data_IF_857410784874
#
_entry.id   IF_857410784874
#
_cell.length_a   1.000
_cell.length_b   1.000
_cell.length_c   1.000
_cell.angle_alpha   90.00
_cell.angle_beta   90.00
_cell.angle_gamma   90.00
#
_symmetry.space_group_name_H-M   'P 1'
#
loop_
_entity.id
_entity.type
_entity.pdbx_description
1 polymer ?
#
# COMPACT_ATOMS: atom_id res chain seq x y z
N UNK A 1 -5.89 9.30 -34.37
CA UNK A 1 -5.35 8.24 -33.98
C UNK A 1 -3.97 7.25 -34.32
N UNK A 2 -3.46 8.54 -34.59
CA UNK A 2 -1.20 8.00 -34.60
C UNK A 2 -1.06 8.00 -33.61
N UNK A 3 -1.57 8.52 -32.00
CA UNK A 3 -0.78 9.04 -31.25
C UNK A 3 -0.62 7.94 -30.16
N UNK A 4 -1.56 6.94 -30.22
CA UNK A 4 -2.16 5.69 -29.10
C UNK A 4 -0.71 4.81 -29.69
N UNK A 5 -1.10 4.49 -30.76
CA UNK A 5 -0.11 3.46 -31.78
C UNK A 5 1.45 3.24 -31.13
N UNK A 6 1.90 4.81 -31.71
CA UNK A 6 3.18 4.92 -31.33
C UNK A 6 3.41 5.32 -30.13
N UNK A 7 2.87 5.50 -28.63
CA UNK A 7 2.95 5.13 -27.44
C UNK A 7 3.36 3.94 -26.74
N UNK A 8 2.04 3.34 -27.48
CA UNK A 8 2.28 1.51 -27.00
C UNK A 8 3.53 0.56 -28.00
N UNK A 9 4.07 1.45 -28.93
CA UNK A 9 5.34 0.99 -30.03
C UNK A 9 6.11 1.49 -29.03
N UNK A 10 6.87 2.52 -28.24
CA UNK A 10 7.46 3.04 -27.46
C UNK A 10 7.74 2.20 -25.98
N UNK A 11 6.74 1.67 -25.36
CA UNK A 11 6.53 1.07 -24.57
C UNK A 11 7.06 -0.29 -24.33
N UNK A 12 6.41 -0.85 -25.40
CA UNK A 12 7.53 -2.44 -25.90
C UNK A 12 8.82 -2.54 -26.17
N UNK A 13 8.84 -0.80 -26.59
CA UNK A 13 10.68 -0.89 -26.98
C UNK A 13 11.50 -0.68 -25.72
N UNK A 14 10.97 -0.24 -25.00
CA UNK A 14 11.96 0.35 -23.14
C UNK A 14 11.38 -1.10 -22.62
N UNK A 15 10.47 -2.10 -22.77
CA UNK A 15 10.18 -2.70 -21.86
C UNK A 15 11.23 -4.03 -21.43
N UNK A 16 11.37 -4.03 -20.13
CA UNK A 16 12.13 -5.54 -19.62
C UNK A 16 11.53 -6.40 -19.67
N UNK A 17 10.66 -6.80 -20.44
CA UNK A 17 10.29 -7.89 -20.58
C UNK A 17 9.63 -7.80 -22.25
N UNK A 18 10.61 -9.15 -22.66
CA UNK A 18 10.37 -9.60 -24.33
C UNK A 18 9.11 -10.50 -24.82
N UNK A 19 8.44 -9.71 -25.83
CA UNK A 19 7.48 -10.14 -26.91
C UNK A 19 6.31 -10.17 -25.86
N UNK A 20 6.06 -9.06 -25.21
CA UNK A 20 4.81 -9.27 -24.36
C UNK A 20 3.10 -8.71 -25.34
N UNK A 21 3.39 -8.80 -26.23
CA UNK A 21 2.16 -8.51 -27.63
C UNK A 21 2.46 -9.64 -28.44
N UNK A 22 2.84 -10.77 -28.40
CA UNK A 22 3.13 -12.06 -28.70
C UNK A 22 3.05 -11.79 -29.79
N UNK A 23 3.72 -11.04 -30.71
CA UNK A 23 3.97 -11.02 -32.24
C UNK A 23 4.88 -11.82 -32.72
N UNK A 24 5.59 -12.74 -31.92
CA UNK A 24 7.13 -13.55 -32.10
C UNK A 24 6.45 -15.20 -31.48
N UNK A 25 5.20 -15.37 -31.08
CA UNK A 25 4.57 -16.26 -30.28
C UNK A 25 4.58 -16.32 -28.94
N UNK A 26 5.29 -17.48 -27.92
CA UNK A 26 5.89 -17.60 -26.47
C UNK A 26 7.50 -17.25 -27.09
N UNK A 27 8.02 -16.52 -27.56
CA UNK A 27 9.50 -16.07 -27.79
C UNK A 27 9.33 -15.57 -26.39
N UNK A 28 10.48 -15.86 -25.61
CA UNK A 28 10.79 -15.46 -24.49
C UNK A 28 9.74 -16.07 -23.06
N UNK A 29 9.16 -16.58 -23.49
CA UNK A 29 7.83 -16.98 -22.14
C UNK A 29 8.11 -18.33 -21.77
N UNK A 30 8.12 -19.18 -20.86
CA UNK A 30 7.74 -20.44 -20.61
C UNK A 30 6.13 -20.80 -19.83
N UNK A 31 5.68 -21.44 -20.70
CA UNK A 31 4.44 -21.97 -20.34
C UNK A 31 4.56 -23.38 -19.72
N UNK A 32 4.04 -23.07 -18.23
CA UNK A 32 4.43 -24.43 -17.19
C UNK A 32 2.93 -24.99 -16.72
N UNK A 33 2.85 -26.17 -16.99
CA UNK A 33 1.25 -26.84 -16.58
C UNK A 33 1.71 -27.80 -15.99
N UNK A 34 1.33 -27.94 -14.62
CA UNK A 34 1.98 -29.31 -13.37
C UNK A 34 1.64 -30.68 -14.64
N UNK A 35 2.35 -31.33 -14.75
CA UNK A 35 1.53 -32.89 -15.10
C UNK A 35 1.22 -33.70 -13.90
N UNK A 36 1.30 -33.79 -12.90
CA UNK A 36 0.73 -34.40 -11.92
C UNK A 36 -0.16 -34.04 -10.92
N UNK A 37 -0.99 -32.90 -11.87
CA UNK A 37 -2.41 -32.21 -11.46
C UNK A 37 -3.49 -32.46 -12.32
N UNK A 38 -4.58 -32.38 -11.98
CA UNK A 38 -5.75 -31.95 -12.85
C UNK A 38 -5.47 -31.13 -13.80
N UNK A 39 -4.79 -30.06 -13.57
CA UNK A 39 -4.23 -29.03 -14.67
C UNK A 39 -4.29 -29.52 -16.10
N UNK A 40 -5.16 -28.52 -17.13
CA UNK A 40 -5.31 -29.07 -18.69
C UNK A 40 -5.56 -27.68 -19.37
N UNK A 41 -4.35 -27.35 -19.81
CA UNK A 41 -4.47 -26.32 -20.83
C UNK A 41 -3.95 -26.37 -22.10
N UNK A 42 -4.57 -25.74 -23.30
CA UNK A 42 -3.67 -25.74 -24.75
C UNK A 42 -3.44 -23.67 -24.75
N UNK A 43 -2.41 -23.21 -24.99
CA UNK A 43 -2.11 -22.32 -25.23
C UNK A 43 -1.87 -22.39 -26.76
N UNK A 44 -2.46 -20.75 -27.07
CA UNK A 44 -2.15 -20.54 -28.73
C UNK A 44 -2.31 -19.01 -29.03
N UNK A 45 -1.24 -18.23 -29.22
CA UNK A 45 -0.64 -17.35 -29.66
C UNK A 45 -1.64 -16.36 -30.95
N UNK A 46 -1.88 -17.63 -31.59
CA UNK A 46 -2.61 -17.23 -33.32
C UNK A 46 -4.05 -17.28 -33.09
N UNK A 47 -4.41 -17.41 -32.35
CA UNK A 47 -6.53 -17.71 -31.68
C UNK A 47 -6.74 -16.20 -31.65
N UNK A 48 -5.56 -15.21 -30.96
CA UNK A 48 -6.66 -14.31 -30.81
C UNK A 48 -5.59 -12.91 -30.93
N UNK A 49 -5.41 -12.42 -32.08
CA UNK A 49 -4.31 -11.67 -32.61
C UNK A 49 -3.42 -11.29 -31.71
N UNK A 50 -2.83 -12.46 -31.71
CA UNK A 50 -1.34 -12.77 -31.15
C UNK A 50 -1.28 -12.26 -29.52
N UNK A 51 -1.96 -12.66 -28.49
CA UNK A 51 -2.36 -12.54 -27.43
C UNK A 51 -1.65 -14.11 -26.73
N UNK A 52 -1.29 -14.19 -25.36
CA UNK A 52 -1.16 -15.23 -25.23
C UNK A 52 -2.71 -16.42 -24.58
N UNK A 53 -3.43 -17.08 -25.44
CA UNK A 53 -4.95 -17.40 -25.35
C UNK A 53 -5.04 -19.00 -24.34
N UNK A 54 -5.17 -19.19 -23.42
CA UNK A 54 -5.28 -20.36 -22.73
C UNK A 54 -6.84 -20.71 -23.01
N UNK A 55 -6.79 -22.02 -23.02
CA UNK A 55 -7.66 -22.98 -22.87
C UNK A 55 -7.59 -23.96 -21.94
N UNK A 56 -8.34 -23.44 -20.56
CA UNK A 56 -8.35 -24.19 -19.43
C UNK A 56 -9.65 -25.20 -19.72
N UNK A 57 -9.44 -26.50 -19.17
CA UNK A 57 -10.46 -27.63 -19.35
C UNK A 57 -10.74 -27.35 -17.79
N UNK A 58 -9.46 -27.66 -16.83
CA UNK A 58 -9.48 -28.09 -15.39
C UNK A 58 -8.19 -26.77 -14.68
N UNK A 59 -8.49 -26.11 -13.86
CA UNK A 59 -7.13 -25.50 -13.42
C UNK A 59 -6.95 -26.08 -12.28
N UNK A 60 -6.43 -27.14 -12.35
CA UNK A 60 -5.91 -27.52 -11.16
C UNK A 60 -6.23 -27.17 -9.29
N UNK A 61 -5.76 -27.57 -7.95
CA UNK A 61 -6.45 -26.96 -7.15
C UNK A 61 -5.36 -26.21 -6.19
N UNK A 62 -3.84 -25.81 -7.08
CA UNK A 62 -3.05 -24.95 -6.76
C UNK A 62 -3.03 -23.62 -7.87
N UNK A 63 -2.59 -22.58 -7.46
CA UNK A 63 -2.61 -21.07 -8.59
C UNK A 63 -1.50 -21.55 -9.52
N UNK A 64 -0.39 -21.94 -8.96
CA UNK A 64 1.01 -22.11 -9.75
C UNK A 64 1.37 -23.18 -10.84
N UNK A 65 0.16 -24.40 -10.27
CA UNK A 65 -0.14 -25.61 -11.52
C UNK A 65 -0.53 -25.05 -13.20
N UNK A 66 -0.77 -24.03 -13.56
CA UNK A 66 -0.75 -23.20 -14.47
C UNK A 66 -0.24 -21.67 -14.31
N UNK A 67 1.24 -21.65 -15.16
CA UNK A 67 2.19 -20.30 -15.30
C UNK A 67 2.48 -19.90 -16.69
N UNK A 68 1.99 -18.88 -16.33
CA UNK A 68 2.86 -18.12 -18.07
C UNK A 68 4.03 -17.05 -17.34
N UNK A 69 4.95 -17.58 -17.66
CA UNK A 69 6.59 -17.17 -17.09
C UNK A 69 7.82 -16.37 -17.92
N UNK A 70 8.29 -15.50 -17.88
CA UNK A 70 9.53 -14.54 -17.97
C UNK A 70 10.74 -14.78 -17.11
N UNK A 71 11.69 -15.39 -17.43
CA UNK A 71 13.07 -15.22 -16.35
C UNK A 71 14.16 -14.47 -16.80
N UNK A 72 15.17 -14.43 -16.19
CA UNK A 72 16.75 -13.50 -16.23
C UNK A 72 15.69 -11.77 -16.59
N UNK A 73 15.29 -11.34 -15.67
CA UNK A 73 15.38 -10.31 -15.44
C UNK A 73 15.80 -9.53 -14.45
N UNK A 74 16.54 -8.34 -14.61
CA UNK A 74 17.29 -7.27 -13.74
C UNK A 74 16.48 -6.51 -13.10
N UNK A 75 17.01 -6.40 -11.88
CA UNK A 75 15.88 -5.57 -11.02
C UNK A 75 16.72 -4.46 -9.95
N UNK A 76 16.96 -3.38 -10.47
CA UNK A 76 17.90 -2.73 -9.40
C UNK A 76 17.66 -2.26 -8.23
N UNK A 77 18.13 -2.36 -7.40
CA UNK A 77 18.26 -1.77 -6.19
C UNK A 77 17.68 -0.07 -6.10
N UNK A 78 16.54 0.13 -5.10
CA UNK A 78 15.86 1.59 -5.33
C UNK A 78 15.17 1.70 -6.30
N UNK A 79 15.31 1.11 -7.41
CA UNK A 79 14.27 1.81 -8.98
C UNK A 79 12.77 1.11 -8.94
N UNK A 80 12.23 2.44 -9.12
CA UNK A 80 11.14 2.22 -9.36
C UNK A 80 10.42 1.41 -10.70
N UNK A 81 9.69 0.50 -10.90
CA UNK A 81 8.99 -0.16 -12.18
C UNK A 81 7.74 0.18 -12.22
N UNK A 82 7.05 -0.27 -13.51
CA UNK A 82 5.56 -0.12 -13.29
C UNK A 82 5.38 -1.36 -14.32
N UNK A 83 4.93 -2.18 -14.02
CA UNK A 83 4.24 -3.75 -14.81
C UNK A 83 2.84 -3.37 -14.77
N UNK A 84 2.42 -3.52 -16.46
CA UNK A 84 1.34 -3.58 -16.77
C UNK A 84 1.03 -5.00 -17.71
N UNK A 85 -0.13 -5.48 -17.68
CA UNK A 85 -0.68 -6.09 -18.74
C UNK A 85 -2.50 -6.14 -18.90
N UNK A 86 -2.86 -6.24 -20.81
CA UNK A 86 -4.00 -6.65 -20.17
C UNK A 86 -4.46 -8.16 -20.33
N UNK A 87 -5.58 -8.10 -19.79
CA UNK A 87 -6.39 -9.63 -19.23
C UNK A 87 -7.87 -9.43 -19.33
N UNK A 88 -7.99 -10.96 -19.81
CA UNK A 88 -9.70 -11.14 -19.92
C UNK A 88 -9.99 -12.50 -19.82
N UNK A 89 -11.29 -12.81 -19.08
CA UNK A 89 -11.66 -14.31 -18.76
C UNK A 89 -12.54 -14.52 -18.75
N UNK A 90 -13.15 -15.72 -19.63
CA UNK A 90 -14.74 -16.50 -19.88
C UNK A 90 -15.37 -16.61 -18.89
N UNK A 91 -15.03 -16.44 -17.97
CA UNK A 91 -15.68 -17.06 -16.28
C UNK A 91 -15.26 -15.88 -15.69
N UNK A 92 -15.72 -15.65 -14.66
CA UNK A 92 -15.35 -15.29 -12.91
C UNK A 92 -14.41 -16.08 -12.45
N UNK A 93 -13.59 -15.04 -11.86
CA UNK A 93 -12.04 -15.66 -11.25
C UNK A 93 -11.37 -15.03 -10.80
N UNK A 94 -10.39 -15.22 -9.64
CA UNK A 94 -8.97 -14.34 -10.03
C UNK A 94 -7.64 -14.76 -10.41
N UNK A 95 -6.75 -14.43 -10.57
CA UNK A 95 -5.48 -14.72 -10.91
C UNK A 95 -4.32 -14.12 -10.01
N UNK A 96 -3.53 -14.66 -9.66
CA UNK A 96 -2.20 -13.80 -9.34
C UNK A 96 -1.40 -13.47 -9.92
N UNK A 97 -0.51 -12.24 -9.98
CA UNK A 97 0.83 -11.97 -10.68
C UNK A 97 1.97 -11.91 -10.30
N UNK A 98 2.84 -12.25 -9.99
CA UNK A 98 4.43 -11.39 -9.17
C UNK A 98 5.05 -11.25 -10.24
N UNK A 99 5.97 -10.17 -9.30
CA UNK A 99 7.67 -10.27 -10.06
C UNK A 99 8.80 -10.89 -8.78
N UNK A 100 9.48 -11.55 -8.81
CA UNK A 100 9.82 -12.44 -7.68
C UNK A 100 11.16 -12.94 -8.06
N UNK A 101 11.70 -13.89 -6.55
CA UNK A 101 13.01 -14.67 -6.78
C UNK A 101 12.83 -15.74 -7.75
N UNK A 102 13.63 -16.15 -8.60
CA UNK A 102 13.62 -17.46 -9.23
C UNK A 102 13.87 -18.47 -8.23
N UNK A 103 13.25 -18.99 -7.33
CA UNK A 103 13.84 -20.10 -6.46
C UNK A 103 14.62 -21.27 -7.39
N UNK A 104 15.07 -21.66 -8.75
CA UNK A 104 16.13 -22.38 -9.11
C UNK A 104 17.34 -22.09 -9.06
N UNK A 105 17.87 -20.23 -8.84
CA UNK A 105 18.59 -19.50 -8.67
C UNK A 105 19.23 -19.30 -6.95
N UNK A 106 17.81 -18.86 -6.81
CA UNK A 106 17.55 -18.25 -5.31
C UNK A 106 17.49 -19.37 -4.09
N UNK A 107 18.40 -19.31 -3.16
CA UNK A 107 18.31 -20.02 -2.20
C UNK A 107 17.95 -19.46 -0.84
N UNK A 108 16.85 -20.05 0.07
CA UNK A 108 17.09 -19.27 1.04
C UNK A 108 18.31 -19.65 2.23
N UNK A 109 18.14 -19.16 3.75
CA UNK A 109 19.12 -19.66 4.76
C UNK A 109 19.14 -20.91 5.00
N UNK A 110 18.26 -21.78 4.34
CA UNK A 110 18.46 -23.28 4.81
C UNK A 110 18.85 -24.49 3.85
N UNK A 111 18.60 -23.18 2.34
CA UNK A 111 19.18 -24.24 1.14
C UNK A 111 18.02 -24.62 0.38
N UNK A 112 16.50 -24.36 0.81
CA UNK A 112 15.44 -24.23 0.37
C UNK A 112 15.52 -23.13 -0.78
N UNK A 113 14.40 -23.93 -1.59
CA UNK A 113 14.26 -22.47 -3.09
C UNK A 113 13.31 -21.54 -2.44
N UNK A 114 13.89 -20.54 -3.35
CA UNK A 114 13.59 -19.14 -2.48
C UNK A 114 12.90 -18.18 -3.87
N UNK A 115 11.44 -18.37 -3.34
CA UNK A 115 10.15 -17.89 -4.30
C UNK A 115 9.62 -16.67 -3.90
N UNK A 116 10.72 -15.76 -3.13
CA UNK A 116 9.73 -14.27 -2.07
C UNK A 116 9.54 -13.93 -3.16
N UNK A 117 8.30 -12.95 -3.06
CA UNK A 117 8.22 -11.98 -4.50
C UNK A 117 9.11 -10.21 -4.18
N UNK A 118 8.87 -9.51 -5.15
CA UNK A 118 9.48 -8.23 -4.80
C UNK A 118 8.24 -7.55 -4.88
N UNK A 119 6.68 -7.75 -5.80
CA UNK A 119 5.49 -7.26 -5.99
C UNK A 119 4.65 -8.67 -6.40
N UNK A 120 3.52 -8.93 -5.50
CA UNK A 120 2.40 -9.86 -5.95
C UNK A 120 1.19 -9.26 -5.60
N UNK A 121 0.17 -9.64 -6.19
CA UNK A 121 -1.14 -9.04 -6.11
C UNK A 121 -1.97 -10.05 -7.26
N UNK A 122 -3.14 -9.90 -6.00
CA UNK A 122 -4.43 -11.20 -6.96
C UNK A 122 -5.17 -10.13 -7.81
N UNK A 123 -5.70 -9.96 -8.80
CA UNK A 123 -6.64 -9.60 -9.77
C UNK A 123 -8.00 -10.56 -9.54
N UNK A 124 -8.73 -9.84 -9.53
CA UNK A 124 -10.27 -10.26 -9.32
C UNK A 124 -10.79 -10.41 -10.85
N UNK A 125 -11.18 -10.82 -12.10
CA UNK A 125 -11.98 -11.03 -13.19
C UNK A 125 -13.26 -11.42 -13.16
N UNK A 126 -14.20 -10.29 -13.58
CA UNK A 126 -15.22 -10.72 -13.97
C UNK A 126 -15.53 -11.72 -15.22
N UNK A 127 -16.13 -12.42 -15.91
CA UNK A 127 -16.76 -12.92 -17.23
C UNK A 127 -17.13 -11.73 -18.10
N UNK A 128 -16.14 -11.68 -19.12
CA UNK A 128 -16.20 -10.98 -20.23
C UNK A 128 -17.81 -11.13 -21.01
N UNK A 129 -18.57 -9.90 -21.45
CA UNK A 129 -19.38 -10.56 -22.51
C UNK A 129 -18.88 -10.88 -23.43
N UNK A 130 -19.50 -12.08 -23.77
CA UNK A 130 -19.81 -12.81 -25.21
C UNK A 130 -19.87 -11.80 -26.19
N UNK A 131 -20.34 -10.79 -26.17
CA UNK A 131 -20.89 -9.55 -27.40
C UNK A 131 -19.63 -8.47 -27.98
N UNK A 132 -18.66 -8.58 -26.32
CA UNK A 132 -17.41 -6.93 -26.58
C UNK A 132 -16.15 -7.85 -26.32
N UNK A 133 -16.12 -8.87 -25.20
CA UNK A 133 -14.94 -9.48 -25.12
C UNK A 133 -13.70 -8.50 -24.59
N UNK A 134 -14.07 -7.35 -23.43
CA UNK A 134 -13.26 -6.33 -23.42
C UNK A 134 -11.83 -7.13 -22.42
N UNK A 135 -10.57 -6.64 -22.54
CA UNK A 135 -9.73 -6.71 -21.79
C UNK A 135 -9.84 -5.37 -20.59
N UNK A 136 -9.18 -6.26 -19.47
CA UNK A 136 -8.88 -5.22 -18.20
C UNK A 136 -7.32 -4.84 -18.19
N UNK A 137 -6.81 -4.22 -18.23
CA UNK A 137 -6.08 -3.32 -18.06
C UNK A 137 -5.52 -3.27 -16.28
N UNK A 138 -4.64 -4.21 -16.06
CA UNK A 138 -3.79 -4.27 -14.68
C UNK A 138 -2.54 -3.25 -14.72
N UNK A 139 -2.59 -2.63 -13.81
CA UNK A 139 -1.24 -1.63 -13.59
C UNK A 139 -0.81 -1.66 -11.91
N UNK A 140 0.69 -2.18 -12.11
CA UNK A 140 0.95 -1.45 -10.94
C UNK A 140 2.87 -1.21 -10.52
N UNK A 141 2.98 -0.11 -9.85
CA UNK A 141 4.21 0.27 -9.87
C UNK A 141 4.78 0.34 -8.24
N UNK A 142 5.86 -0.20 -8.27
CA UNK A 142 6.89 -0.83 -6.86
C UNK A 142 8.13 -0.61 -7.13
N UNK A 143 8.53 -0.45 -6.11
CA UNK A 143 10.24 0.16 -5.87
C UNK A 143 10.74 -1.00 -5.36
N UNK A 144 12.32 -1.43 -6.33
CA UNK A 144 12.89 -2.62 -5.95
C UNK A 144 13.56 -2.12 -4.59
N UNK A 145 12.91 -2.58 -3.14
CA UNK A 145 13.58 -2.43 -1.90
C UNK A 145 14.60 -3.17 -1.30
N UNK A 146 15.01 -4.42 -1.95
CA UNK A 146 15.85 -5.59 -1.85
C UNK A 146 17.41 -5.02 -2.75
N UNK A 147 18.44 -5.80 -2.82
CA UNK A 147 19.65 -5.52 -2.82
C UNK A 147 19.11 -6.01 -4.70
N UNK A 148 19.99 -5.36 -5.54
CA UNK A 148 20.09 -5.40 -6.98
C UNK A 148 19.78 -7.30 -7.27
N UNK A 149 18.30 -7.69 -8.15
CA UNK A 149 18.36 -9.07 -8.95
C UNK A 149 18.62 -8.75 -10.05
N UNK A 150 19.80 -9.64 -10.45
CA UNK A 150 19.95 -10.11 -12.26
C UNK A 150 18.93 -10.85 -12.20
N UNK A 151 18.53 -12.19 -11.80
CA UNK A 151 17.68 -12.87 -12.30
C UNK A 151 16.44 -13.61 -12.09
N UNK A 152 15.58 -12.31 -11.45
CA UNK A 152 14.42 -12.31 -11.25
C UNK A 152 13.15 -12.85 -11.53
N UNK A 153 12.00 -13.35 -11.86
CA UNK A 153 11.22 -14.04 -12.56
C UNK A 153 9.62 -13.51 -12.60
N UNK A 154 9.10 -12.63 -13.98
CA UNK A 154 7.95 -12.34 -13.81
C UNK A 154 6.83 -13.98 -14.44
N UNK A 155 5.89 -13.23 -13.33
CA UNK A 155 5.00 -14.94 -13.42
C UNK A 155 3.51 -14.63 -13.22
N UNK A 156 2.34 -14.66 -13.92
CA UNK A 156 1.22 -14.81 -13.95
C UNK A 156 0.69 -16.44 -13.60
N UNK A 157 0.40 -17.01 -12.29
CA UNK A 157 -0.67 -17.98 -11.96
C UNK A 157 -1.97 -17.92 -12.45
N UNK A 158 -2.53 -19.21 -13.16
CA UNK A 158 -3.84 -19.24 -14.29
C UNK A 158 -4.23 -20.31 -13.21
N UNK A 159 -3.78 -21.25 -12.34
CA UNK A 159 -4.11 -22.47 -11.66
C UNK A 159 -5.09 -21.71 -10.82
N UNK A 160 -5.65 -22.46 -9.82
CA UNK A 160 -7.35 -22.47 -8.85
C UNK A 160 -7.40 -21.20 -8.70
N UNK A 161 -8.46 -20.70 -9.24
CA UNK A 161 -8.81 -19.52 -9.27
C UNK A 161 -10.65 -18.77 -8.60
N UNK A 162 -11.11 -20.65 -8.67
CA UNK A 162 -12.26 -20.24 -8.52
C UNK A 162 -12.61 -19.57 -7.04
N UNK A 163 -14.23 -19.39 -6.37
CA UNK A 163 -14.56 -19.14 -5.17
C UNK A 163 -13.76 -19.49 -3.85
N UNK A 164 -13.10 -19.03 -3.22
CA UNK A 164 -12.12 -19.32 -2.10
C UNK A 164 -10.99 -20.30 -2.34
N UNK A 165 -10.81 -19.79 -4.13
CA UNK A 165 -9.39 -20.28 -4.40
C UNK A 165 -9.40 -21.77 -4.76
N UNK A 166 -10.99 -22.06 -4.89
CA UNK A 166 -11.26 -23.25 -5.36
C UNK A 166 -10.97 -23.99 -6.95
N UNK A 167 -10.73 -25.29 -7.68
CA UNK A 167 -10.16 -25.12 -8.83
C UNK A 167 -11.55 -24.80 -9.37
N UNK A 168 -11.43 -24.57 -10.75
CA UNK A 168 -12.19 -24.19 -12.02
C UNK A 168 -12.34 -25.93 -12.58
N UNK A 169 -13.01 -26.28 -12.67
CA UNK A 169 -13.14 -27.53 -13.81
C UNK A 169 -14.18 -27.48 -14.93
N UNK A 170 -14.84 -26.57 -14.90
CA UNK A 170 -15.59 -26.13 -16.67
C UNK A 170 -14.43 -25.62 -17.21
N UNK A 171 -14.95 -25.87 -18.51
CA UNK A 171 -13.63 -25.65 -19.69
C UNK A 171 -14.00 -23.78 -19.87
N UNK A 172 -12.86 -22.90 -19.91
CA UNK A 172 -12.65 -22.49 -20.06
C UNK A 172 -11.44 -21.31 -20.87
N UNK A 173 -11.67 -19.93 -20.73
CA UNK A 173 -10.65 -19.03 -21.82
C UNK A 173 -10.11 -17.98 -21.10
N UNK A 174 -8.93 -17.61 -20.90
CA UNK A 174 -8.18 -16.47 -20.51
C UNK A 174 -7.00 -15.54 -21.72
N UNK A 175 -7.23 -15.01 -22.14
CA UNK A 175 -6.54 -14.13 -22.66
C UNK A 175 -5.64 -13.15 -22.33
N UNK A 176 -4.31 -13.08 -22.26
CA UNK A 176 -3.80 -12.14 -21.80
C UNK A 176 -2.82 -11.40 -22.91
N UNK A 177 -2.49 -9.89 -22.98
CA UNK A 177 -1.69 -9.25 -23.90
C UNK A 177 -1.36 -8.31 -23.80
N UNK A 178 0.28 -7.61 -24.36
CA UNK A 178 0.60 -6.18 -23.92
C UNK A 178 1.09 -6.20 -22.60
N UNK A 179 1.88 -7.13 -22.41
CA UNK A 179 2.77 -7.04 -21.00
C UNK A 179 4.03 -6.46 -21.03
N UNK A 180 3.85 -5.63 -20.25
CA UNK A 180 5.05 -4.45 -20.30
C UNK A 180 5.51 -4.14 -18.91
N UNK A 181 6.73 -4.15 -18.41
CA UNK A 181 7.61 -4.27 -17.51
C UNK A 181 8.77 -3.11 -17.63
N UNK A 182 8.37 -1.66 -17.27
CA UNK A 182 9.20 -0.43 -17.63
C UNK A 182 9.95 -0.12 -16.07
N UNK A 183 10.77 0.50 -16.45
CA UNK A 183 11.91 1.49 -15.55
C UNK A 183 10.62 2.98 -15.38
N UNK A 184 10.11 3.22 -14.24
CA UNK A 184 9.48 4.59 -14.19
C UNK A 184 10.63 5.56 -12.78
N UNK A 185 9.80 6.73 -12.61
CA UNK A 185 10.06 7.14 -11.07
C UNK A 185 8.69 6.83 -10.39
N UNK A 186 9.10 7.25 -9.35
CA UNK A 186 8.32 7.18 -7.80
C UNK A 186 6.64 7.43 -8.34
N UNK A 187 6.19 7.09 -8.00
CA UNK A 187 4.65 7.26 -8.18
C UNK A 187 4.48 8.79 -7.62
N UNK A 188 3.72 10.11 -8.71
CA UNK A 188 3.77 11.52 -8.04
C UNK A 188 2.45 11.56 -6.78
N UNK A 189 2.62 11.58 -5.59
CA UNK A 189 1.79 11.83 -4.77
C UNK A 189 1.48 13.32 -4.42
N UNK A 190 0.28 13.86 -4.79
CA UNK A 190 -0.46 15.46 -5.19
C UNK A 190 -0.24 15.45 -3.46
N UNK A 191 0.23 16.53 -2.68
CA UNK A 191 -0.45 16.92 -1.45
C UNK A 191 -0.71 17.51 -1.28
N UNK A 192 -2.38 18.11 -1.70
CA UNK A 192 -2.70 19.44 -1.74
C UNK A 192 -2.63 20.66 -1.12
N UNK A 193 -2.33 22.27 -1.83
CA UNK A 193 -1.91 23.01 -0.65
C UNK A 193 -3.25 23.49 -0.15
N UNK A 194 -3.08 24.22 1.12
CA UNK A 194 -4.47 24.73 1.53
C UNK A 194 -5.82 23.81 2.38
N UNK A 195 -5.39 22.23 1.80
CA UNK A 195 -6.84 21.57 2.12
C UNK A 195 -6.13 20.73 3.57
N UNK A 196 -6.95 20.78 4.41
CA UNK A 196 -6.83 20.09 6.08
C UNK A 196 -6.45 18.41 5.76
N UNK A 197 -5.58 18.20 5.73
CA UNK A 197 -5.34 16.69 5.53
C UNK A 197 -5.47 15.85 6.49
N UNK A 198 -6.46 16.30 7.50
CA UNK A 198 -6.51 15.05 8.61
C UNK A 198 -8.06 15.14 8.41
N UNK A 199 -7.96 13.76 8.24
CA UNK A 199 -9.25 12.53 8.23
C UNK A 199 -9.96 12.71 9.64
N UNK A 200 -11.63 13.09 9.23
CA UNK A 200 -12.25 13.30 10.64
C UNK A 200 -11.79 13.93 11.33
N UNK A 201 -11.42 15.04 11.01
CA UNK A 201 -11.17 16.60 12.43
C UNK A 201 -12.78 16.88 12.85
N UNK A 202 -13.29 16.76 13.01
CA UNK A 202 -14.92 16.85 13.60
C UNK A 202 -14.86 15.90 14.23
N UNK A 203 -14.32 14.92 14.50
CA UNK A 203 -14.13 13.20 15.15
C UNK A 203 -15.32 12.71 15.08
N UNK A 204 -16.42 12.99 14.17
CA UNK A 204 -17.38 11.69 14.14
C UNK A 204 -17.03 10.49 14.40
N UNK A 205 -17.69 9.96 15.18
CA UNK A 205 -18.46 8.43 15.89
C UNK A 205 -19.12 7.66 14.59
N UNK A 206 -18.24 6.54 13.82
CA UNK A 206 -18.94 5.51 13.26
C UNK A 206 -20.22 4.84 13.69
N UNK A 207 -21.11 4.29 13.16
CA UNK A 207 -22.25 3.90 13.73
C UNK A 207 -21.93 2.40 14.52
N UNK A 208 -20.18 2.06 14.04
CA UNK A 208 -20.19 0.59 14.41
C UNK A 208 -19.27 1.29 16.00
N UNK A 209 -19.62 2.52 16.21
CA UNK A 209 -18.34 3.18 17.33
C UNK A 209 -16.79 3.48 16.76
N UNK A 210 -17.07 3.29 16.41
CA UNK A 210 -15.68 3.75 15.55
C UNK A 210 -15.02 5.12 14.90
N UNK A 211 -13.97 5.29 15.27
CA UNK A 211 -13.64 7.17 15.34
C UNK A 211 -12.41 6.51 13.90
N UNK A 212 -13.07 7.06 12.91
CA UNK A 212 -12.46 6.56 11.34
C UNK A 212 -11.39 7.99 11.02
N UNK A 213 -10.10 7.12 10.79
CA UNK A 213 -8.95 7.67 10.57
C UNK A 213 -8.01 7.99 12.23
N UNK A 214 -8.79 7.53 13.40
CA UNK A 214 -7.78 8.12 14.87
C UNK A 214 -8.29 6.68 14.88
N UNK A 215 -6.85 6.38 15.52
CA UNK A 215 -6.21 5.03 16.72
C UNK A 215 -6.19 5.47 17.98
N UNK A 216 -7.21 5.38 18.80
CA UNK A 216 -6.75 5.27 20.58
C UNK A 216 -6.22 4.47 21.04
N UNK A 217 -5.14 4.71 21.85
CA UNK A 217 -3.71 3.93 22.27
C UNK A 217 -4.11 4.21 23.56
N UNK A 218 -4.60 3.25 24.22
CA UNK A 218 -4.56 3.28 25.52
C UNK A 218 -3.53 1.82 26.18
N UNK A 219 -2.29 2.02 26.43
CA UNK A 219 -1.65 1.15 27.04
C UNK A 219 -1.16 1.08 28.61
N UNK A 220 -1.53 0.03 29.03
CA UNK A 220 -1.06 -0.42 30.47
C UNK A 220 0.32 0.13 30.86
N UNK A 221 0.45 0.72 32.27
CA UNK A 221 -0.70 1.10 33.01
C UNK A 221 -1.54 2.10 33.29
N UNK A 222 -1.58 2.76 31.93
CA UNK A 222 -2.83 3.79 31.59
C UNK A 222 -3.90 3.09 31.52
N UNK A 223 -4.65 4.21 31.94
CA UNK A 223 -6.24 4.04 32.04
C UNK A 223 -7.11 5.04 31.45
N UNK A 224 -7.56 5.07 30.41
CA UNK A 224 -8.80 6.22 29.79
C UNK A 224 -9.63 5.52 29.26
N UNK A 225 -11.08 6.23 29.04
CA UNK A 225 -11.73 6.22 27.84
C UNK A 225 -12.07 7.49 27.70
N UNK A 226 -12.62 7.36 26.18
CA UNK A 226 -13.25 8.80 25.81
C UNK A 226 -14.75 9.12 25.37
N UNK A 227 -14.92 10.35 24.87
CA UNK A 227 -16.29 10.25 24.00
C UNK A 227 -15.56 11.36 23.35
N UNK A 228 -16.47 11.34 21.49
CA UNK A 228 -16.30 12.02 20.67
C UNK A 228 -17.81 12.44 19.87
N UNK A 229 -17.47 13.57 19.05
CA UNK A 229 -18.35 14.29 18.64
C UNK A 229 -18.53 15.66 18.58
N UNK A 230 -19.13 16.16 17.84
CA UNK A 230 -19.13 17.77 17.67
C UNK A 230 -17.97 18.62 17.68
N UNK A 231 -17.33 18.22 16.81
CA UNK A 231 -15.56 18.44 16.64
C UNK A 231 -14.88 18.44 17.85
N UNK A 232 -15.00 17.84 18.91
CA UNK A 232 -14.43 17.55 19.35
C UNK A 232 -14.11 16.09 19.84
N UNK A 233 -13.07 15.29 21.02
CA UNK A 233 -12.98 14.75 21.71
C UNK A 233 -12.10 14.75 22.89
N UNK A 234 -12.65 14.03 23.30
CA UNK A 234 -12.46 14.17 25.19
C UNK A 234 -12.03 13.26 25.97
N UNK A 235 -11.38 12.89 26.80
CA UNK A 235 -10.63 11.51 27.09
C UNK A 235 -10.67 11.82 29.31
N UNK A 236 -11.48 10.74 29.56
CA UNK A 236 -11.69 11.05 30.77
C UNK A 236 -10.66 9.74 31.06
N UNK A 237 -9.62 10.49 31.84
CA UNK A 237 -8.31 9.52 32.44
C UNK A 237 -8.38 9.40 33.85
N UNK A 238 -8.33 8.29 34.12
CA UNK A 238 -7.88 7.42 35.75
C UNK A 238 -6.64 7.39 35.41
N UNK A 239 -5.57 7.10 34.60
CA UNK A 239 -4.59 6.75 35.70
C UNK A 239 -3.72 7.22 33.89
N UNK A 240 -2.76 8.28 34.18
CA UNK A 240 -1.33 8.59 33.10
C UNK A 240 -0.80 7.28 32.62
N UNK A 241 -0.76 6.36 33.82
CA UNK A 241 0.54 5.50 33.50
C UNK A 241 1.84 5.85 33.91
N UNK A 242 3.11 5.28 33.40
CA UNK A 242 4.67 5.17 33.40
C UNK A 242 5.20 6.47 32.50
N UNK A 243 4.65 6.15 30.96
CA UNK A 243 5.30 7.29 30.06
C UNK A 243 4.32 7.82 29.16
N UNK A 244 4.50 9.14 28.43
CA UNK A 244 3.96 10.36 27.83
C UNK A 244 2.80 9.23 26.60
N UNK A 245 3.41 8.27 26.40
CA UNK A 245 2.71 7.52 25.11
C UNK A 245 1.38 5.96 25.42
N UNK A 246 2.15 6.23 27.03
CA UNK A 246 0.69 5.18 27.60
C UNK A 246 -1.13 5.62 27.42
N UNK A 247 -1.08 6.77 27.62
CA UNK A 247 -2.48 7.28 26.26
C UNK A 247 -1.69 8.43 25.57
N UNK A 248 -2.41 7.43 24.13
CA UNK A 248 -2.09 8.10 22.45
C UNK A 248 -3.44 8.33 22.09
N UNK A 249 -3.91 9.46 21.68
CA UNK A 249 -4.53 9.86 19.80
C UNK A 249 -3.73 10.06 18.91
N UNK A 250 -4.02 9.00 17.81
CA UNK A 250 -2.89 9.29 16.91
C UNK A 250 -3.55 8.80 15.36
N UNK A 251 -2.92 9.86 14.34
CA UNK A 251 -3.61 9.36 13.13
C UNK A 251 -2.67 9.32 12.21
N UNK A 252 -2.25 8.12 11.38
CA UNK A 252 -1.16 7.85 10.79
C UNK A 252 -1.48 7.71 9.32
N UNK A 253 -0.46 7.89 8.11
CA UNK A 253 -0.80 8.21 7.21
C UNK A 253 -0.55 9.41 6.43
N UNK A 254 -0.47 10.83 7.21
CA UNK A 254 -0.38 11.85 6.56
C UNK A 254 0.85 11.69 5.94
N UNK A 255 0.89 12.49 4.02
CA UNK A 255 1.77 12.37 3.48
C UNK A 255 2.47 14.26 3.50
N UNK A 256 3.79 13.48 3.59
CA UNK A 256 4.65 15.36 3.84
C UNK A 256 5.55 15.43 2.48
N UNK A 257 5.70 15.64 1.40
CA UNK A 257 6.31 16.37 0.50
C UNK A 257 7.87 16.98 1.45
N UNK A 258 8.69 16.41 0.68
CA UNK A 258 10.28 16.81 0.75
C UNK A 258 10.67 18.52 0.46
N UNK A 259 11.20 19.75 1.07
CA UNK A 259 11.34 20.57 0.99
C UNK A 259 10.25 21.80 1.72
N UNK A 260 8.91 20.98 1.84
CA UNK A 260 7.85 21.83 1.86
C UNK A 260 7.33 22.05 3.33
N UNK A 261 6.87 22.54 3.84
CA UNK A 261 6.54 23.20 5.23
C UNK A 261 4.61 22.88 5.25
N UNK A 262 4.65 23.14 6.68
CA UNK A 262 2.85 22.65 7.18
C UNK A 262 2.29 23.52 8.05
N UNK A 263 1.59 23.84 8.57
CA UNK A 263 0.72 24.44 9.68
C UNK A 263 -0.33 23.75 10.21
N UNK A 264 0.27 23.01 11.57
CA UNK A 264 -0.35 22.20 12.27
C UNK A 264 -1.35 23.22 13.32
N UNK A 265 -2.66 22.48 13.38
CA UNK A 265 -3.03 23.61 14.30
C UNK A 265 -4.02 22.95 15.16
N UNK A 266 -4.73 23.11 16.51
CA UNK A 266 -5.40 22.43 17.21
C UNK A 266 -5.89 23.11 18.88
N UNK A 267 -6.97 23.26 19.47
CA UNK A 267 -6.78 23.44 20.52
C UNK A 267 -7.17 22.10 21.60
N UNK A 268 -6.21 22.23 22.79
CA UNK A 268 -6.15 21.87 23.86
C UNK A 268 -7.19 22.74 24.93
N UNK A 269 -7.51 21.25 25.87
CA UNK A 269 -8.43 21.85 27.42
C UNK A 269 -8.32 20.58 28.08
N UNK A 270 -7.56 21.11 29.35
CA UNK A 270 -7.77 20.30 30.84
C UNK A 270 -8.50 20.89 31.84
N UNK A 271 -8.99 19.55 32.51
CA UNK A 271 -9.55 20.74 33.82
C UNK A 271 -8.31 20.71 35.17
N UNK A 272 -6.94 19.86 34.88
CA UNK A 272 -6.11 19.83 35.81
C UNK A 272 -4.72 20.98 35.08
N UNK A 273 -3.68 21.19 36.04
CA UNK A 273 -2.40 21.69 35.42
C UNK A 273 -1.53 20.45 34.66
N UNK A 274 -1.34 20.65 33.56
CA UNK A 274 -0.67 19.32 33.01
C UNK A 274 0.04 19.69 31.86
N UNK A 275 0.56 18.90 31.09
CA UNK A 275 1.41 18.71 29.99
C UNK A 275 1.07 17.77 28.86
N UNK A 276 0.52 18.53 27.90
CA UNK A 276 0.35 17.34 26.67
C UNK A 276 1.38 17.21 25.48
N UNK A 277 1.87 16.23 24.91
CA UNK A 277 3.14 16.64 23.59
C UNK A 277 2.25 16.33 22.72
N UNK A 278 2.36 17.51 21.64
CA UNK A 278 2.33 16.86 20.31
C UNK A 278 2.91 16.90 19.42
N UNK A 279 3.14 16.04 18.51
CA UNK A 279 4.05 16.06 17.52
C UNK A 279 3.54 15.22 16.31
N UNK A 280 4.41 15.57 15.07
CA UNK A 280 4.30 15.10 14.12
C UNK A 280 5.72 14.06 13.68
N UNK A 281 5.41 12.81 13.83
CA UNK A 281 6.63 11.97 13.77
C UNK A 281 6.25 10.51 13.03
N UNK A 282 7.52 10.06 11.39
CA UNK A 282 7.42 9.17 11.12
C UNK A 282 8.09 7.59 11.70
N UNK A 283 7.48 6.71 12.31
CA UNK A 283 7.93 5.72 13.57
C UNK A 283 8.94 4.87 12.31
N UNK A 284 8.10 4.61 11.42
CA UNK A 284 9.08 3.56 10.39
C UNK A 284 10.53 4.27 10.40
N UNK A 285 10.92 5.50 10.14
CA UNK A 285 11.82 6.03 10.04
C UNK A 285 12.55 6.24 11.62
N UNK A 286 12.16 5.08 12.58
CA UNK A 286 13.23 5.36 14.25
C UNK A 286 12.42 6.53 14.54
N UNK A 287 11.25 7.11 14.26
CA UNK A 287 10.09 7.82 14.78
C UNK A 287 10.90 9.49 14.28
N UNK A 288 11.42 9.77 13.29
CA UNK A 288 12.28 10.63 12.94
C UNK A 288 10.98 11.71 13.22
N UNK A 289 11.43 12.64 13.92
CA UNK A 289 10.83 13.91 14.48
C UNK A 289 10.62 15.27 13.11
N UNK A 290 9.72 15.49 12.92
CA UNK A 290 9.28 16.43 11.96
C UNK A 290 8.58 17.84 12.79
N UNK A 291 8.00 17.62 13.96
CA UNK A 291 8.03 19.13 14.54
C UNK A 291 6.97 18.37 15.94
N UNK A 292 7.26 19.54 16.89
CA UNK A 292 6.01 19.05 17.97
C UNK A 292 6.42 20.59 18.96
N UNK A 293 5.70 20.17 19.95
CA UNK A 293 5.44 20.64 21.10
C UNK A 293 4.71 20.01 22.57
N UNK A 294 6.06 20.22 23.59
CA UNK A 294 5.22 19.82 24.82
C UNK A 294 4.45 21.21 25.11
N UNK A 295 3.37 20.71 25.21
CA UNK A 295 2.20 22.10 25.26
C UNK A 295 1.77 21.88 26.89
N UNK A 296 1.92 23.49 27.85
CA UNK A 296 1.76 23.21 29.12
C UNK A 296 0.25 23.64 28.93
N UNK A 297 -0.89 23.04 29.47
CA UNK A 297 -1.85 23.58 29.76
C UNK A 297 -2.03 24.03 31.28
N UNK A 298 -3.10 24.98 31.32
CA UNK A 298 -3.76 25.65 32.45
C UNK A 298 -4.69 25.05 32.50
N UNK A 299 -5.56 24.48 34.38
CA UNK A 299 -6.40 24.02 34.12
C UNK A 299 -7.81 24.72 34.00
N UNK A 300 -8.76 24.20 33.28
CA UNK A 300 -9.86 24.81 32.80
C UNK A 300 -10.24 25.96 31.72
N UNK A 301 -8.32 26.48 31.03
CA UNK A 301 -8.16 27.02 29.85
C UNK A 301 -7.85 26.43 28.89
N UNK A 302 -8.60 26.88 27.66
CA UNK A 302 -8.47 26.81 26.44
C UNK A 302 -7.04 27.24 25.84
N UNK A 303 -6.20 26.37 25.09
CA UNK A 303 -5.02 26.30 24.58
C UNK A 303 -5.13 26.38 23.04
N UNK A 304 -4.96 26.99 22.74
CA UNK A 304 -5.11 27.73 20.93
C UNK A 304 -3.19 27.05 20.19
N UNK A 305 -2.88 26.16 19.76
CA UNK A 305 -2.00 25.47 19.15
C UNK A 305 -1.71 26.02 17.75
N UNK A 306 -0.50 26.61 17.45
CA UNK A 306 -0.49 27.00 16.27
C UNK A 306 1.36 26.44 15.56
N UNK A 307 1.83 25.38 15.20
CA UNK A 307 2.97 24.67 15.03
C UNK A 307 3.47 24.53 13.58
N UNK A 308 4.44 25.08 13.05
CA UNK A 308 4.94 24.78 11.84
C UNK A 308 5.99 23.55 11.72
N UNK A 309 5.98 22.80 10.81
CA UNK A 309 6.18 20.99 10.78
C UNK A 309 6.95 21.39 9.41
N UNK A 310 7.90 20.74 9.78
CA UNK A 310 9.15 20.84 8.81
C UNK A 310 9.33 19.68 8.20
N UNK A 311 9.53 18.68 7.10
CA UNK A 311 9.67 17.07 7.07
C UNK A 311 11.45 17.02 7.38
N UNK A 312 11.80 15.87 8.12
CA UNK A 312 12.83 15.89 8.03
C UNK A 312 13.49 14.74 6.62
N UNK A 313 14.85 15.53 6.28
CA UNK A 313 15.80 14.99 4.96
C UNK A 313 15.90 13.57 5.26
N UNK A 314 15.87 12.94 6.14
CA UNK A 314 16.04 11.29 6.72
C UNK A 314 14.93 10.40 6.16
N UNK A 315 13.60 11.08 6.06
CA UNK A 315 12.52 10.03 5.70
C UNK A 315 12.54 9.38 4.17
N UNK A 316 13.25 10.76 3.30
CA UNK A 316 13.28 10.88 1.95
C UNK A 316 14.44 10.12 1.06
N UNK A 317 14.53 8.78 1.72
CA UNK A 317 15.33 7.92 0.89
C UNK A 317 15.36 7.36 -0.16
N UNK A 318 16.26 6.75 -0.88
CA UNK A 318 16.15 6.54 -2.36
C UNK A 318 15.16 7.28 -3.47
N UNK A 319 15.47 8.19 -3.41
CA UNK A 319 14.39 8.80 -4.67
C UNK A 319 12.65 9.13 -4.36
N UNK A 320 12.38 8.91 -3.03
CA UNK A 320 11.20 9.04 -2.34
C UNK A 320 11.19 10.84 -2.30
N UNK A 321 10.31 11.28 -2.92
CA UNK A 321 9.85 12.83 -2.58
C UNK A 321 8.55 12.88 -1.15
N UNK A 322 7.96 11.85 -1.59
CA UNK A 322 6.98 12.65 -0.27
C UNK A 322 6.80 10.88 0.30
N UNK A 323 6.98 11.42 1.53
CA UNK A 323 6.71 10.28 3.31
C UNK A 323 5.39 10.25 3.27
N UNK A 324 4.76 8.98 3.53
CA UNK A 324 3.07 8.43 3.43
C UNK A 324 3.10 7.85 4.79
N UNK A 325 4.15 7.65 5.31
CA UNK A 325 4.05 7.06 6.62
C UNK A 325 4.12 7.74 7.85
N UNK A 326 3.86 9.59 7.97
CA UNK A 326 4.50 9.95 8.98
C UNK A 326 2.42 10.03 9.75
N UNK A 327 2.68 10.42 10.87
CA UNK A 327 1.30 10.49 11.61
C UNK A 327 1.54 11.49 12.72
N UNK A 328 0.19 12.02 13.13
CA UNK A 328 0.13 13.67 14.09
C UNK A 328 -0.04 12.59 15.37
N UNK A 329 0.43 12.71 16.32
CA UNK A 329 0.30 12.32 17.71
C UNK A 329 -0.09 12.71 19.00
N UNK A 330 -0.93 12.55 19.87
CA UNK A 330 -1.12 13.61 21.13
C UNK A 330 -0.63 12.43 22.10
N UNK A 331 -0.19 12.89 22.66
CA UNK A 331 0.54 11.83 24.14
C UNK A 331 0.13 12.72 25.52
N UNK A 332 -1.00 11.94 26.29
CA UNK A 332 -1.15 12.63 27.23
C UNK A 332 -1.33 11.55 28.49
N UNK A 333 -0.41 10.58 28.45
CA UNK A 333 0.39 9.76 29.70
C UNK A 333 0.75 10.63 30.53
N UNK A 334 2.15 9.68 30.69
CA UNK A 334 3.09 10.52 32.09
C UNK A 334 3.92 11.64 31.89
N UNK A 335 3.86 13.09 32.61
CA UNK A 335 5.35 13.82 32.06
C UNK A 335 6.16 13.94 33.59
N UNK A 336 6.86 13.46 33.63
CA UNK A 336 7.70 13.95 35.00
C UNK A 336 7.37 15.51 35.46
N UNK A 337 7.36 15.76 36.56
CA UNK A 337 7.29 17.23 37.70
C UNK A 337 5.58 17.24 37.82
N UNK A 338 4.54 16.58 37.42
CA UNK A 338 3.29 16.47 37.23
C UNK A 338 2.64 14.92 38.02
N UNK A 339 2.35 15.66 39.53
CA UNK A 339 1.32 14.08 39.84
C UNK A 339 0.23 14.17 39.76
N UNK A 340 -1.07 13.63 39.18
CA UNK A 340 -2.39 13.99 38.62
C UNK A 340 -3.26 12.65 39.10
N UNK A 341 -4.34 13.17 39.72
CA UNK A 341 -5.18 12.33 39.93
C UNK A 341 -6.18 12.16 38.31
N UNK A 342 -7.49 11.52 38.74
CA UNK A 342 -7.97 11.00 37.94
C UNK A 342 -8.79 12.44 36.80
N UNK A 343 -8.40 12.85 35.70
CA UNK A 343 -9.07 14.28 34.99
C UNK A 343 -9.76 14.51 33.76
N UNK A 344 -9.68 15.07 32.76
CA UNK A 344 -10.25 15.06 31.91
C UNK A 344 -9.13 15.91 30.92
N UNK A 345 -9.22 15.23 29.57
CA UNK A 345 -8.20 16.58 28.21
C UNK A 345 -9.18 16.30 27.13
N UNK A 346 -9.72 17.50 26.32
CA UNK A 346 -10.37 17.71 24.84
C UNK A 346 -9.36 18.33 24.34
N UNK A 347 -9.47 17.90 23.25
CA UNK A 347 -8.87 18.10 21.93
C UNK A 347 -9.80 18.41 21.01
N UNK A 348 -9.44 19.48 20.31
CA UNK A 348 -10.59 19.91 19.14
C UNK A 348 -9.62 21.02 17.85
N UNK A 349 -10.47 21.24 16.75
CA UNK A 349 -10.11 22.55 15.57
C UNK A 349 -8.71 21.92 15.46
N UNK A 350 -8.85 20.60 15.04
CA UNK A 350 -7.47 19.53 14.55
C UNK A 350 -7.18 20.18 13.35
N UNK A 351 -6.30 20.52 12.81
CA UNK A 351 -6.13 20.84 11.27
C UNK A 351 -4.60 20.58 10.75
N UNK A 352 -4.52 20.17 9.78
CA UNK A 352 -3.13 19.76 8.90
C UNK A 352 -2.55 20.52 7.88
N UNK A 353 -1.96 21.47 7.19
CA UNK A 353 -2.18 22.12 6.10
C UNK A 353 -0.96 22.73 5.84
N UNK A 354 -0.83 22.43 4.03
CA UNK A 354 0.60 22.05 3.39
C UNK A 354 0.16 23.59 3.32
N UNK A 355 1.37 24.46 3.00
CA UNK A 355 1.28 25.94 3.25
C UNK A 355 1.64 26.06 1.87
#
# INVERSE_FOLDING_TARGET
>A
SRGLGDVYKRQMQDSLLLNGDFSADFAGYDVYIDSSADADAVVDSQKENNAADFTIKNSGDQNWKIQLKQNNIKLEKGQWYKLSFDIKSSVSRTVQYAIQRDGSTHKDSTGAEDWTPYVQETVKLDAYDQADQKYMTVSNTFQMACDTDEESIFNIALGAGGENGSAITDQHRICIDNIVLEKTSAPEIDVPVGKNLITNSEFEMSEDGSLAGWENAVTAPGDATFEAGDGKITYSVANVGEADWNIQLKQMGLSLEQGESYTLKCTLVSDVDRVVKVAVMTPSAGYAWHGGEDVVLTAGEAKDITLTITPKEEVFTDGITVDTGAGLFFSMGYVEGYTLGAHTVSISNVSFVKN
#
